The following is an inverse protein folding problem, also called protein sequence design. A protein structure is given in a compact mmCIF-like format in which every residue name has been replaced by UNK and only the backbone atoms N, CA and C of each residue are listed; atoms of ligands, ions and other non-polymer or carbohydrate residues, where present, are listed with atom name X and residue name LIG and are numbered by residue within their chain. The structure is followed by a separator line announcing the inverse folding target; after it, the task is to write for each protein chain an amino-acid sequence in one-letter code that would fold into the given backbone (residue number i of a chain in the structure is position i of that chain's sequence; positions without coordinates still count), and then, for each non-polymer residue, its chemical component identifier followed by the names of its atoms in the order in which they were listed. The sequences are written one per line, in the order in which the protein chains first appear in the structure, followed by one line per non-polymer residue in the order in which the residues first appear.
data_IF_450686079766
#
_entry.id   IF_450686079766
#
_cell.length_a   1.000
_cell.length_b   1.000
_cell.length_c   1.000
_cell.angle_alpha   90.00
_cell.angle_beta   90.00
_cell.angle_gamma   90.00
#
_symmetry.space_group_name_H-M   'P 1'
#
loop_
_entity.id
_entity.type
_entity.pdbx_description
1 polymer ?
#
# COMPACT_ATOMS: atom_id res chain seq x y z
N UNK A 1 -26.36 -30.42 2.30
CA UNK A 1 -26.84 -30.07 3.49
C UNK A 1 -25.40 -30.15 4.34
N UNK A 2 -24.66 -31.01 3.95
CA UNK A 2 -23.20 -30.77 4.68
C UNK A 2 -22.41 -29.99 4.29
N UNK A 3 -22.40 -29.09 2.94
CA UNK A 3 -21.40 -28.21 2.10
C UNK A 3 -21.83 -26.88 2.97
N UNK A 4 -23.95 -26.88 3.23
CA UNK A 4 -24.28 -25.30 3.91
C UNK A 4 -23.87 -25.23 5.10
N UNK A 5 -23.18 -26.20 5.89
CA UNK A 5 -22.81 -25.68 7.34
C UNK A 5 -21.37 -25.39 7.16
N UNK A 6 -20.25 -26.04 6.10
CA UNK A 6 -19.17 -25.97 6.56
C UNK A 6 -18.41 -23.98 5.72
N UNK A 7 -19.40 -23.48 4.70
CA UNK A 7 -19.34 -22.46 4.35
C UNK A 7 -19.98 -21.59 5.59
N UNK A 8 -20.77 -22.05 6.26
CA UNK A 8 -22.24 -21.05 6.87
C UNK A 8 -21.33 -20.97 8.67
N UNK A 9 -20.57 -22.36 9.11
CA UNK A 9 -20.44 -22.30 10.16
C UNK A 9 -18.96 -22.54 10.78
N UNK A 10 -18.24 -21.86 9.83
CA UNK A 10 -17.03 -21.08 10.38
C UNK A 10 -17.81 -20.21 10.63
N UNK A 11 -18.80 -20.24 11.99
CA UNK A 11 -18.18 -18.99 13.23
C UNK A 11 -16.48 -18.24 12.82
N UNK A 12 -16.63 -17.24 12.48
CA UNK A 12 -15.35 -16.92 12.42
C UNK A 12 -15.35 -16.57 13.96
N UNK A 13 -14.11 -17.24 14.38
CA UNK A 13 -14.35 -16.85 16.55
C UNK A 13 -14.37 -15.24 16.81
N UNK A 14 -15.61 -15.09 17.38
CA UNK A 14 -15.92 -13.70 17.63
C UNK A 14 -14.53 -12.35 18.00
N UNK A 15 -13.41 -13.40 18.47
CA UNK A 15 -12.12 -12.67 19.05
C UNK A 15 -11.18 -12.68 17.98
N UNK A 16 -10.96 -13.14 16.69
CA UNK A 16 -10.19 -12.34 15.62
C UNK A 16 -10.45 -11.68 14.93
N UNK A 17 -10.18 -10.54 15.07
CA UNK A 17 -10.03 -9.18 14.09
C UNK A 17 -9.61 -9.27 12.80
N UNK A 18 -10.27 -10.25 12.07
CA UNK A 18 -10.10 -10.56 10.41
C UNK A 18 -10.15 -9.05 10.03
N UNK A 19 -9.23 -8.43 9.91
CA UNK A 19 -9.41 -6.74 8.93
C UNK A 19 -10.15 -6.85 7.58
N UNK A 20 -10.63 -5.91 7.07
CA UNK A 20 -11.57 -5.89 6.01
C UNK A 20 -11.03 -6.74 5.02
N UNK A 21 -10.45 -7.35 4.93
CA UNK A 21 -9.59 -8.16 3.94
C UNK A 21 -9.59 -9.89 4.33
N UNK A 22 -10.67 -10.48 4.21
CA UNK A 22 -10.61 -11.56 4.45
C UNK A 22 -9.20 -12.87 3.73
N UNK A 23 -8.74 -12.55 2.52
CA UNK A 23 -7.95 -13.22 1.59
C UNK A 23 -6.73 -12.96 1.86
N UNK A 24 -5.93 -13.75 1.79
CA UNK A 24 -4.40 -13.44 1.82
C UNK A 24 -3.95 -13.06 0.62
N UNK A 25 -4.08 -13.51 -0.75
CA UNK A 25 -4.29 -13.61 -1.72
C UNK A 25 -4.83 -13.42 -3.18
N UNK A 26 -4.99 -13.00 -4.16
CA UNK A 26 -6.16 -13.07 -5.14
C UNK A 26 -6.38 -14.25 -5.49
N UNK A 27 -5.95 -15.62 -5.22
CA UNK A 27 -6.28 -16.44 -5.53
C UNK A 27 -7.35 -17.58 -5.12
N UNK A 28 -6.98 -16.87 -3.67
CA UNK A 28 -8.20 -17.68 -2.67
C UNK A 28 -8.82 -16.97 -2.95
N UNK A 29 -9.13 -15.49 -2.99
CA UNK A 29 -10.55 -14.66 -3.71
C UNK A 29 -10.88 -15.13 -5.22
N UNK A 30 -10.27 -15.76 -6.55
CA UNK A 30 -11.04 -16.18 -7.00
C UNK A 30 -11.44 -17.41 -6.80
N UNK A 31 -10.72 -18.27 -6.13
CA UNK A 31 -11.50 -19.86 -5.72
C UNK A 31 -12.55 -19.66 -5.00
N UNK A 32 -13.30 -18.92 -4.17
CA UNK A 32 -14.43 -17.89 -3.58
C UNK A 32 -15.69 -17.23 -4.34
N UNK A 33 -15.11 -16.99 -5.92
CA UNK A 33 -15.97 -16.47 -6.33
C UNK A 33 -16.42 -17.22 -7.02
N UNK A 34 -15.40 -18.37 -7.89
CA UNK A 34 -15.74 -19.33 -8.31
C UNK A 34 -16.91 -20.81 -7.95
N UNK A 35 -16.60 -20.70 -6.52
CA UNK A 35 -17.61 -21.20 -5.63
C UNK A 35 -18.85 -20.84 -5.26
N UNK A 36 -18.91 -19.23 -5.35
CA UNK A 36 -20.23 -18.78 -5.67
C UNK A 36 -21.30 -18.33 -6.68
N UNK A 37 -20.71 -19.08 -7.80
CA UNK A 37 -20.95 -18.78 -9.56
C UNK A 37 -22.54 -19.08 -9.12
N UNK A 38 -22.89 -20.46 -8.17
CA UNK A 38 -23.95 -21.31 -7.98
C UNK A 38 -24.68 -20.93 -6.95
N UNK A 39 -24.47 -19.77 -6.16
CA UNK A 39 -24.75 -18.76 -4.90
C UNK A 39 -25.33 -17.57 -5.56
N UNK A 40 -26.14 -17.93 -6.29
CA UNK A 40 -26.52 -16.09 -6.96
C UNK A 40 -26.95 -15.13 -5.62
N UNK A 41 -27.61 -14.98 -4.95
CA UNK A 41 -27.84 -14.02 -3.89
C UNK A 41 -27.17 -13.55 -3.32
N UNK A 42 -25.83 -14.69 -2.73
CA UNK A 42 -24.64 -14.11 -1.66
C UNK A 42 -23.29 -13.32 -3.17
N UNK A 43 -23.61 -13.98 -4.00
CA UNK A 43 -22.54 -13.03 -5.27
C UNK A 43 -22.96 -12.07 -5.55
N UNK A 44 -24.44 -11.55 -5.79
CA UNK A 44 -25.06 -10.54 -6.22
C UNK A 44 -24.54 -9.20 -5.08
N UNK A 45 -25.12 -9.97 -3.90
CA UNK A 45 -25.05 -8.70 -2.56
C UNK A 45 -23.42 -8.37 -2.43
N UNK A 46 -22.48 -9.28 -2.63
CA UNK A 46 -21.23 -8.72 -2.42
C UNK A 46 -20.67 -8.29 -3.83
N UNK A 47 -20.92 -8.17 -5.11
CA UNK A 47 -20.73 -7.45 -6.00
C UNK A 47 -20.90 -6.11 -5.47
N UNK A 48 -22.71 -5.90 -5.19
CA UNK A 48 -23.24 -5.23 -5.26
C UNK A 48 -22.59 -3.69 -3.99
N UNK A 49 -22.42 -4.67 -2.64
CA UNK A 49 -21.47 -3.81 -1.99
C UNK A 49 -20.05 -3.68 -1.82
N UNK A 50 -19.70 -3.83 -2.84
CA UNK A 50 -18.04 -3.59 -3.42
C UNK A 50 -18.32 -2.61 -4.86
N UNK A 51 -19.27 -2.41 -5.00
CA UNK A 51 -19.41 -1.33 -6.32
C UNK A 51 -19.77 0.06 -5.46
N UNK A 52 -21.03 -0.27 -4.32
CA UNK A 52 -21.19 1.01 -3.49
C UNK A 52 -20.19 1.77 -2.51
N UNK A 53 -19.30 0.93 -2.20
CA UNK A 53 -18.01 1.29 -1.35
C UNK A 53 -17.14 1.92 -2.52
N UNK A 54 -16.99 1.42 -4.12
CA UNK A 54 -16.30 2.25 -5.09
C UNK A 54 -16.55 3.83 -4.89
N UNK A 55 -18.22 3.77 -5.37
CA UNK A 55 -18.82 4.74 -6.07
C UNK A 55 -18.53 5.47 -4.94
N UNK A 56 -18.66 4.95 -3.74
CA UNK A 56 -18.65 6.26 -2.19
C UNK A 56 -17.44 6.79 -2.53
N UNK A 57 -16.10 6.16 -2.71
CA UNK A 57 -14.79 6.72 -3.26
C UNK A 57 -14.53 7.28 -4.38
N UNK A 58 -15.33 7.30 -5.23
CA UNK A 58 -15.28 7.71 -6.86
C UNK A 58 -16.06 9.49 -6.22
N UNK A 59 -17.15 9.24 -5.45
CA UNK A 59 -18.04 10.78 -4.96
C UNK A 59 -17.11 11.23 -3.96
N UNK A 60 -16.08 10.59 -3.59
CA UNK A 60 -15.31 11.33 -1.75
C UNK A 60 -16.40 10.99 -0.92
N UNK A 61 -17.57 10.49 -0.72
CA UNK A 61 -18.48 10.40 0.23
C UNK A 61 -17.62 9.94 1.53
N UNK A 62 -16.90 10.07 2.35
CA UNK A 62 -16.70 9.56 3.59
C UNK A 62 -17.66 8.94 4.74
N UNK A 63 -19.12 9.93 4.43
CA UNK A 63 -19.59 9.21 5.40
C UNK A 63 -20.71 7.89 4.90
N UNK A 64 -21.09 7.79 3.62
CA UNK A 64 -21.43 6.78 2.77
C UNK A 64 -20.73 5.49 2.95
N UNK A 65 -19.17 5.97 2.62
CA UNK A 65 -18.23 4.93 3.17
C UNK A 65 -17.89 4.42 4.51
N UNK A 66 -18.00 5.19 5.44
CA UNK A 66 -17.94 4.68 7.03
C UNK A 66 -19.41 3.64 6.71
N UNK A 67 -20.30 4.27 6.75
CA UNK A 67 -21.32 3.76 6.94
C UNK A 67 -21.61 2.41 6.20
N UNK A 68 -21.12 2.01 4.98
CA UNK A 68 -20.68 0.69 4.84
C UNK A 68 -19.99 0.09 5.07
N UNK A 69 -18.76 0.23 5.36
CA UNK A 69 -17.97 -0.36 6.11
C UNK A 69 -17.91 -1.27 7.21
N UNK A 70 -18.70 -0.33 8.27
CA UNK A 70 -19.12 -0.77 9.36
C UNK A 70 -21.01 -1.83 9.68
N UNK A 71 -21.57 -1.69 8.58
CA UNK A 71 -22.46 -1.94 8.43
C UNK A 71 -22.82 -3.22 7.11
N UNK A 72 -21.75 -3.52 6.91
CA UNK A 72 -21.58 -4.61 6.11
C UNK A 72 -22.08 -5.93 6.20
N UNK A 73 -22.19 -6.49 7.45
CA UNK A 73 -22.38 -7.25 8.37
C UNK A 73 -21.53 -9.15 7.76
N UNK A 74 -21.60 -9.76 7.21
CA UNK A 74 -20.73 -10.97 7.21
C UNK A 74 -20.84 -10.95 5.42
N UNK A 75 -20.92 -9.79 4.64
CA UNK A 75 -20.56 -10.04 3.67
C UNK A 75 -19.17 -9.68 2.83
N UNK A 76 -18.64 -10.20 2.32
CA UNK A 76 -17.02 -10.44 1.94
C UNK A 76 -16.66 -9.49 1.24
N UNK A 77 -15.44 -8.94 1.79
CA UNK A 77 -14.62 -7.30 0.70
C UNK A 77 -14.00 -8.21 0.01
N UNK A 78 -13.91 -7.75 -1.21
CA UNK A 78 -13.21 -8.19 -2.50
C UNK A 78 -11.70 -7.44 -1.98
N UNK A 79 -10.70 -8.20 -2.49
CA UNK A 79 -9.23 -7.47 -2.39
C UNK A 79 -8.92 -6.43 -3.39
N UNK A 80 -9.65 -6.86 -4.35
CA UNK A 80 -9.11 -6.31 -5.50
C UNK A 80 -9.77 -4.75 -5.71
N UNK A 81 -11.21 -4.70 -5.84
CA UNK A 81 -12.50 -3.97 -5.17
C UNK A 81 -11.93 -2.89 -4.41
N UNK A 82 -11.58 -3.45 -3.29
CA UNK A 82 -11.10 -2.37 -2.29
C UNK A 82 -9.37 -1.41 -2.26
N UNK A 83 -8.44 -2.41 -3.10
CA UNK A 83 -7.33 -2.15 -3.27
C UNK A 83 -7.82 -0.91 -4.46
N UNK A 84 -8.64 -1.17 -5.54
CA UNK A 84 -9.01 -0.33 -6.69
C UNK A 84 -9.38 0.77 -5.58
N UNK A 85 -10.20 1.09 -5.32
CA UNK A 85 -11.04 2.31 -4.12
C UNK A 85 -9.94 2.65 -4.04
N UNK A 86 -8.97 1.97 -2.63
CA UNK A 86 -7.91 2.56 -1.82
C UNK A 86 -6.74 3.17 -2.80
N UNK A 87 -6.52 2.71 -4.19
CA UNK A 87 -5.43 3.50 -4.87
C UNK A 87 -6.10 4.80 -5.62
N UNK A 88 -7.35 4.58 -5.90
CA UNK A 88 -8.51 5.57 -6.18
C UNK A 88 -8.29 6.80 -5.49
N UNK A 89 -8.88 6.85 -4.36
CA UNK A 89 -7.83 7.77 -3.28
C UNK A 89 -6.75 7.64 -2.76
N UNK A 90 -5.42 6.87 -3.00
CA UNK A 90 -4.51 7.51 -2.84
C UNK A 90 -3.84 8.29 -3.65
N UNK A 91 -4.51 8.42 -5.52
CA UNK A 91 -4.15 9.15 -6.63
C UNK A 91 -4.97 10.73 -6.42
N UNK A 92 -6.25 10.46 -5.57
CA UNK A 92 -6.40 11.87 -5.71
C UNK A 92 -5.98 12.53 -4.26
N UNK A 93 -4.79 12.32 -3.18
CA UNK A 93 -4.65 12.28 -2.21
C UNK A 93 -5.46 12.69 -1.48
N UNK A 94 -6.47 11.97 -1.00
CA UNK A 94 -8.03 12.22 -0.22
C UNK A 94 -7.77 11.35 1.18
N UNK A 95 -6.96 12.36 1.62
CA UNK A 95 -6.68 11.84 3.42
C UNK A 95 -8.03 11.46 3.97
N UNK A 96 -9.14 11.99 3.99
CA UNK A 96 -10.30 11.85 4.62
C UNK A 96 -10.96 10.24 4.55
N UNK A 97 -10.58 9.74 3.05
CA UNK A 97 -10.90 8.75 2.14
C UNK A 97 -10.05 7.57 3.22
N UNK A 98 -8.65 7.69 2.83
CA UNK A 98 -7.59 6.64 3.27
C UNK A 98 -8.02 6.49 4.86
N UNK A 99 -7.70 7.40 5.23
CA UNK A 99 -8.25 7.39 6.81
C UNK A 99 -9.42 6.02 7.37
N UNK A 100 -10.34 6.44 6.37
CA UNK A 100 -11.46 6.28 6.99
C UNK A 100 -11.33 4.53 6.68
N UNK A 101 -10.87 4.59 5.52
CA UNK A 101 -10.54 2.65 5.57
C UNK A 101 -9.33 2.05 6.32
N UNK A 102 -8.43 2.70 7.06
CA UNK A 102 -7.42 2.38 7.75
C UNK A 102 -7.88 2.14 9.54
N UNK A 103 -8.87 3.20 9.88
CA UNK A 103 -10.01 3.22 10.84
C UNK A 103 -11.11 2.04 11.08
N UNK A 104 -11.46 1.94 9.72
CA UNK A 104 -12.57 0.36 9.57
C UNK A 104 -11.56 -0.70 9.24
N UNK A 105 -10.29 -0.83 10.00
CA UNK A 105 -9.36 -1.87 10.16
C UNK A 105 -9.36 -2.43 8.82
N UNK A 106 -8.71 -1.57 7.68
CA UNK A 106 -8.31 -1.53 6.14
C UNK A 106 -6.43 -2.19 6.94
N UNK A 107 -6.12 -3.02 6.77
CA UNK A 107 -4.70 -3.60 7.02
C UNK A 107 -3.73 -3.55 5.58
N UNK A 108 -3.05 -2.55 5.83
CA UNK A 108 -1.86 -2.41 4.42
C UNK A 108 -0.80 -3.41 3.98
N UNK A 109 -0.41 -3.42 5.43
CA UNK A 109 0.36 -5.21 5.16
C UNK A 109 -0.02 -6.49 4.00
N UNK A 110 -1.21 -6.57 4.00
CA UNK A 110 -1.87 -7.39 2.67
C UNK A 110 -0.80 -7.15 1.62
N UNK A 111 -0.94 -8.45 0.90
CA UNK A 111 -0.02 -8.92 -0.12
C UNK A 111 -0.15 -7.52 -1.46
N UNK A 112 -1.60 -7.65 -1.56
CA UNK A 112 -2.32 -6.84 -2.96
C UNK A 112 -1.94 -5.19 -2.75
N UNK A 113 -1.44 -5.09 -1.33
CA UNK A 113 -0.96 -3.39 -1.48
C UNK A 113 0.28 -3.10 -1.09
N UNK A 114 1.64 -4.63 -1.73
CA UNK A 114 2.68 -4.73 -1.69
C UNK A 114 3.12 -3.60 -3.04
N UNK A 115 4.58 -2.96 -2.83
CA UNK A 115 5.03 -1.85 -3.54
C UNK A 115 3.84 -0.63 -3.64
N UNK A 116 2.54 -0.50 -3.03
CA UNK A 116 1.97 0.94 -3.13
C UNK A 116 2.76 2.20 -2.19
N UNK A 117 3.70 1.83 -1.28
CA UNK A 117 4.57 3.14 -0.78
C UNK A 117 5.57 3.44 -2.08
N UNK A 118 6.48 2.42 -2.30
CA UNK A 118 7.50 3.30 -3.46
C UNK A 118 6.64 3.96 -4.72
N UNK A 119 5.08 3.34 -5.18
CA UNK A 119 4.15 3.76 -6.39
C UNK A 119 4.01 4.89 -5.42
N UNK A 120 3.44 5.44 -4.46
CA UNK A 120 3.05 6.83 -4.05
C UNK A 120 4.55 8.11 -3.78
N UNK A 121 5.42 7.28 -3.32
CA UNK A 121 6.99 7.98 -3.42
C UNK A 121 7.29 8.44 -4.75
N UNK A 122 6.78 7.88 -6.08
CA UNK A 122 6.92 7.84 -7.49
C UNK A 122 5.65 9.29 -7.71
N UNK A 123 4.72 9.49 -7.19
CA UNK A 123 3.74 10.34 -7.43
C UNK A 123 4.26 12.00 -7.73
N UNK A 124 4.13 12.35 -8.54
CA UNK A 124 4.07 14.04 -8.82
C UNK A 124 2.90 14.67 -8.00
N UNK A 125 2.93 14.79 -6.82
CA UNK A 125 1.93 15.30 -5.86
C UNK A 125 2.38 16.41 -5.24
N UNK A 126 2.36 17.63 -5.46
CA UNK A 126 2.51 18.60 -5.39
C UNK A 126 1.75 19.51 -4.19
N UNK A 127 1.15 18.95 -2.92
CA UNK A 127 0.34 19.17 -1.56
C UNK A 127 1.04 18.91 -0.29
N UNK A 128 0.51 19.97 0.52
CA UNK A 128 0.43 19.84 1.69
C UNK A 128 0.51 18.34 2.55
N UNK A 129 -0.65 17.42 1.76
CA UNK A 129 -0.51 16.58 2.35
C UNK A 129 -0.21 15.30 1.70
N UNK A 130 0.47 15.25 0.79
CA UNK A 130 1.90 14.22 1.02
C UNK A 130 2.38 13.80 1.88
N UNK A 131 2.65 14.24 2.44
CA UNK A 131 3.70 13.79 3.93
C UNK A 131 2.39 13.54 4.98
N UNK A 132 1.16 13.46 5.07
CA UNK A 132 0.50 13.74 5.82
C UNK A 132 -0.39 12.09 5.25
N UNK A 133 0.05 12.00 4.04
CA UNK A 133 -0.87 10.22 3.43
C UNK A 133 0.89 9.41 3.60
N UNK A 134 1.23 9.74 3.39
CA UNK A 134 2.97 8.62 3.44
C UNK A 134 3.04 8.44 5.02
N UNK A 135 2.61 9.42 5.88
CA UNK A 135 2.74 8.71 7.52
C UNK A 135 1.39 8.01 7.41
N UNK A 136 0.00 8.32 6.83
CA UNK A 136 -1.17 7.24 6.80
C UNK A 136 -0.34 5.91 6.39
N UNK A 137 -0.31 6.27 5.46
CA UNK A 137 0.18 4.86 4.19
C UNK A 137 0.93 3.62 5.85
N UNK A 138 2.47 4.34 6.24
CA UNK A 138 3.19 3.84 7.08
C UNK A 138 1.91 2.71 8.42
N UNK A 139 1.35 4.13 9.02
CA UNK A 139 0.68 3.94 10.13
C UNK A 139 -0.66 2.65 10.07
N UNK A 140 -0.63 2.78 8.55
CA UNK A 140 -1.62 1.62 8.22
C UNK A 140 -0.88 0.27 8.54
N UNK A 141 -0.10 -0.28 7.98
CA UNK A 141 0.71 -1.22 8.11
C UNK A 141 1.72 -1.50 7.11
N UNK A 142 1.96 -0.82 6.18
CA UNK A 142 3.03 -0.67 5.15
C UNK A 142 4.39 -0.95 5.57
N UNK A 143 5.39 -1.23 5.03
CA UNK A 143 6.56 -1.22 5.40
C UNK A 143 7.72 -0.24 4.82
N UNK A 144 8.42 0.62 5.34
CA UNK A 144 9.35 1.61 5.16
C UNK A 144 9.95 1.19 3.62
N UNK A 145 10.55 0.21 3.90
CA UNK A 145 11.55 -0.90 3.05
C UNK A 145 10.92 -1.79 1.58
N UNK A 146 9.37 -1.34 1.69
CA UNK A 146 8.89 -2.32 0.48
C UNK A 146 8.88 -1.64 -0.84
N UNK A 147 9.66 -2.64 -1.48
CA UNK A 147 9.52 -2.92 -2.82
C UNK A 147 8.84 -3.01 -3.97
N UNK A 148 8.39 -2.02 -5.20
CA UNK A 148 7.51 -2.35 -6.32
C UNK A 148 8.10 -3.56 -6.64
N UNK A 149 7.37 -4.19 -7.63
CA UNK A 149 7.30 -5.62 -8.56
C UNK A 149 8.12 -5.83 -9.26
N UNK A 150 8.60 -4.59 -10.28
CA UNK A 150 8.70 -4.86 -11.77
C UNK A 150 10.59 -4.10 -11.61
N UNK A 151 10.88 -3.68 -10.91
CA UNK A 151 12.16 -3.21 -10.08
C UNK A 151 12.92 -3.24 -9.16
N UNK A 152 12.48 -3.48 -8.25
CA UNK A 152 12.58 -3.33 -6.80
C UNK A 152 13.01 -2.25 -6.41
N UNK A 153 12.54 -1.19 -6.71
CA UNK A 153 13.01 0.15 -6.02
C UNK A 153 12.01 0.20 -4.65
N UNK A 154 12.88 0.89 -3.99
CA UNK A 154 11.88 1.26 -2.53
C UNK A 154 11.76 2.84 -2.51
N UNK A 155 10.69 3.45 -1.55
CA UNK A 155 10.51 4.56 -1.73
C UNK A 155 11.57 5.54 -1.61
N UNK A 156 12.77 5.01 -1.07
CA UNK A 156 13.71 6.05 -1.22
C UNK A 156 14.78 6.41 -2.70
N UNK A 157 14.58 5.16 -2.95
CA UNK A 157 14.75 4.70 -4.73
C UNK A 157 14.16 6.41 -5.35
N UNK A 158 12.80 6.37 -5.53
CA UNK A 158 12.09 7.05 -6.25
C UNK A 158 12.22 8.39 -5.57
N UNK A 159 12.79 8.70 -4.06
CA UNK A 159 12.79 9.93 -3.70
C UNK A 159 14.28 10.64 -4.39
N UNK A 160 15.07 9.55 -4.29
CA UNK A 160 16.40 10.05 -4.66
C UNK A 160 16.39 10.16 -6.32
N UNK A 161 15.68 9.37 -7.14
CA UNK A 161 15.24 9.53 -8.49
C UNK A 161 14.55 11.25 -9.16
N UNK A 162 13.52 11.59 -8.03
CA UNK A 162 12.81 13.06 -8.52
C UNK A 162 13.66 14.17 -7.69
N UNK A 163 14.69 13.82 -7.09
CA UNK A 163 15.71 14.89 -6.42
C UNK A 163 14.75 15.14 -5.16
N UNK A 164 13.68 14.64 -4.86
CA UNK A 164 12.96 15.50 -3.53
C UNK A 164 13.47 15.28 -2.14
N UNK A 165 14.37 15.91 -1.74
CA UNK A 165 14.68 15.97 -0.15
C UNK A 165 14.31 15.84 0.75
N UNK A 166 13.23 16.36 1.05
CA UNK A 166 12.59 16.47 1.67
C UNK A 166 11.59 15.13 2.07
N UNK A 167 11.14 14.23 1.27
CA UNK A 167 10.78 13.06 0.96
C UNK A 167 12.15 12.14 1.75
N UNK A 168 13.36 12.13 0.91
CA UNK A 168 14.75 11.53 1.92
C UNK A 168 14.49 11.61 3.18
N UNK A 169 14.95 12.97 3.09
CA UNK A 169 15.27 13.22 4.63
C UNK A 169 14.13 12.39 5.94
N UNK A 170 12.70 12.81 4.92
CA UNK A 170 11.82 12.06 6.10
C UNK A 170 11.68 10.48 6.13
N UNK A 171 12.27 9.97 4.94
CA UNK A 171 12.29 8.49 5.22
C UNK A 171 13.42 7.91 5.38
N UNK A 172 14.83 8.37 5.90
CA UNK A 172 15.50 8.39 6.48
C UNK A 172 15.19 8.57 8.19
N UNK A 173 14.55 9.69 8.40
CA UNK A 173 14.06 9.90 10.17
C UNK A 173 12.81 8.72 10.03
N UNK A 174 12.74 7.66 8.62
CA UNK A 174 11.67 6.41 9.54
C UNK A 174 12.28 5.82 9.42
N UNK A 175 13.82 5.86 9.36
CA UNK A 175 14.39 4.53 9.54
C UNK A 175 14.25 3.33 8.14
N UNK A 176 13.95 4.05 7.37
CA UNK A 176 14.55 3.47 6.01
C UNK A 176 16.35 2.98 5.42
N UNK A 177 16.33 2.05 4.93
CA UNK A 177 17.08 1.55 4.71
C UNK A 177 17.79 2.08 3.59
N UNK A 178 18.89 2.77 3.96
CA UNK A 178 19.39 3.81 3.07
C UNK A 178 20.25 2.51 1.63
N UNK A 179 20.92 1.43 1.44
CA UNK A 179 21.16 0.71 1.08
C UNK A 179 20.64 -0.47 0.17
N UNK A 180 19.19 -0.01 0.26
CA UNK A 180 18.52 -1.35 -0.69
C UNK A 180 18.93 -1.49 -2.22
N UNK A 181 19.25 -2.31 -2.74
CA UNK A 181 19.34 -2.59 -4.09
C UNK A 181 18.59 -3.21 -5.26
N UNK A 182 18.13 -1.47 -5.84
CA UNK A 182 17.16 -2.46 -7.20
C UNK A 182 17.66 -3.50 -8.07
N UNK A 183 16.61 -3.59 -9.05
CA UNK A 183 16.76 -5.07 -10.04
C UNK A 183 18.46 -4.54 -10.77
N UNK A 184 18.73 -3.27 -11.20
CA UNK A 184 19.73 -2.83 -11.77
C UNK A 184 20.97 -2.81 -10.85
N UNK A 185 21.23 -3.74 -9.61
CA UNK A 185 21.97 -3.23 -8.85
C UNK A 185 22.71 -1.74 -8.58
N UNK A 186 21.43 -0.86 -8.47
CA UNK A 186 22.01 0.49 -7.94
C UNK A 186 21.11 0.74 -6.53
N UNK A 187 21.59 1.37 -5.92
CA UNK A 187 21.54 1.57 -4.26
C UNK A 187 20.99 3.48 -4.42
N UNK A 188 20.37 3.72 -3.62
CA UNK A 188 19.92 5.30 -3.44
C UNK A 188 20.74 6.41 -3.92
N UNK A 189 22.14 6.08 -3.44
CA UNK A 189 23.58 6.71 -3.40
C UNK A 189 23.68 7.14 -5.40
N UNK A 190 23.40 5.60 -5.86
CA UNK A 190 24.07 5.17 -6.95
C UNK A 190 23.11 6.38 -8.02
N UNK A 191 21.93 7.04 -7.43
CA UNK A 191 20.88 7.61 -8.64
C UNK A 191 21.36 9.00 -9.01
N UNK A 192 22.19 9.65 -7.56
CA UNK A 192 22.32 10.81 -7.19
C UNK A 192 23.71 11.44 -6.98
N UNK A 193 24.79 10.73 -7.05
CA UNK A 193 26.00 10.99 -7.01
C UNK A 193 26.88 11.33 -8.21
N UNK A 194 26.52 11.25 -9.65
CA UNK A 194 27.09 11.22 -11.17
C UNK A 194 25.95 12.45 -11.14
N UNK A 195 25.03 13.39 -10.79
CA UNK A 195 24.39 14.34 -11.45
C UNK A 195 25.19 15.48 -11.07
N UNK A 196 25.18 16.32 -11.98
CA UNK A 196 25.59 17.77 -11.98
C UNK A 196 24.71 18.77 -11.65
N UNK A 197 23.75 18.54 -10.71
CA UNK A 197 23.14 19.19 -9.92
C UNK A 197 22.73 19.47 -8.61
N UNK A 198 22.48 20.98 -8.17
CA UNK A 198 22.92 21.02 -6.86
C UNK A 198 22.17 20.66 -5.46
N UNK A 199 21.14 20.61 -6.08
CA UNK A 199 19.89 19.20 -5.18
C UNK A 199 20.54 17.91 -5.23
N UNK A 200 20.75 17.51 -6.37
CA UNK A 200 21.88 15.89 -6.04
C UNK A 200 22.60 16.12 -5.31
N UNK A 201 23.98 16.99 -5.30
CA UNK A 201 24.46 17.33 -4.38
C UNK A 201 24.00 16.84 -3.26
N UNK A 202 23.37 17.56 -2.37
CA UNK A 202 22.94 17.67 -1.39
C UNK A 202 22.28 16.60 -0.90
N UNK A 203 21.42 15.67 -2.06
CA UNK A 203 21.27 14.43 -1.20
C UNK A 203 21.74 13.20 -1.31
N UNK A 204 22.79 13.15 -1.75
CA UNK A 204 23.91 12.63 -1.60
C UNK A 204 24.63 12.74 -0.45
N UNK A 205 25.51 14.28 -0.04
CA UNK A 205 25.66 14.06 0.88
C UNK A 205 24.70 13.74 2.37
N UNK A 206 23.29 14.07 2.14
CA UNK A 206 22.77 12.98 2.85
C UNK A 206 22.57 11.84 3.29
N UNK A 207 22.03 11.36 1.96
CA UNK A 207 22.78 9.75 1.88
C UNK A 207 23.80 9.15 2.82
N UNK A 208 24.90 9.65 2.26
CA UNK A 208 26.35 9.28 2.40
C UNK A 208 26.64 9.41 4.22
N UNK A 209 25.64 10.65 4.80
CA UNK A 209 25.89 11.04 6.11
C UNK A 209 24.80 9.73 7.19
N UNK A 210 23.96 9.33 5.90
CA UNK A 210 23.25 7.60 6.80
C UNK A 210 23.69 6.99 6.50
N UNK A 211 25.38 6.58 5.91
CA UNK A 211 25.47 5.48 5.53
C UNK A 211 25.40 5.06 4.75
N UNK A 212 25.11 5.95 3.38
CA UNK A 212 24.64 5.10 2.05
C UNK A 212 25.95 5.08 1.78
N UNK A 213 26.23 3.85 0.43
CA UNK A 213 27.04 2.99 -0.04
C UNK A 213 26.72 3.56 -1.72
N UNK A 214 27.76 3.13 -2.72
CA UNK A 214 27.96 3.59 -3.81
C UNK A 214 28.21 2.12 -4.43
N UNK A 215 28.44 1.19 -3.66
CA UNK A 215 29.20 -0.73 -4.44
C UNK A 215 28.41 -1.25 -3.17
N UNK A 216 27.48 -2.10 -3.70
CA UNK A 216 27.29 -3.50 -2.80
C UNK A 216 28.46 -4.27 -2.60
N UNK A 217 29.26 -4.70 -3.46
CA UNK A 217 30.04 -5.81 -2.88
C UNK A 217 31.43 -5.39 -2.46
N UNK A 218 31.70 -4.04 -1.85
CA UNK A 218 33.11 -4.15 -1.29
C UNK A 218 32.93 -4.66 -0.02
N UNK A 219 32.26 -5.89 0.85
CA UNK A 219 32.55 -6.77 1.64
C UNK A 219 33.27 -8.35 1.56
N UNK A 220 33.37 -8.39 0.63
CA UNK A 220 34.18 -9.75 0.13
C UNK A 220 35.61 -9.31 -0.39
N UNK A 221 36.61 -8.34 0.17
CA UNK A 221 37.64 -8.17 0.02
C UNK A 221 38.54 -7.79 1.42
N UNK A 222 37.49 -7.99 2.65
CA UNK A 222 38.51 -8.07 3.99
C UNK A 222 38.83 -9.31 4.06
#
# INVERSE_FOLDING_TARGET
MELRQRVFTAEVPEEEHIGLLRFESLNQEMQYMEELKNDTEIMEKTMKLNEEIFEAVEDRDKEKLDNLLKNRGNIILLCWYIARAFNLALSNNDVDILQCFIKNGLDLSHAIFKGTLPKFALSWIDDENYYKVLDLLLEGGLHIDDMESEGYNTALHFACLRLERSLVELLIRKHANVNPINKLKLMPLNLVENISDSEALRIAEILRNAGGKNKWNDYWLE
#
